data_IF_664516629270
#
_entry.id   IF_664516629270
#
_cell.length_a   1.000
_cell.length_b   1.000
_cell.length_c   1.000
_cell.angle_alpha   90.00
_cell.angle_beta   90.00
_cell.angle_gamma   90.00
#
_symmetry.space_group_name_H-M   'P 1'
#
loop_
_entity.id
_entity.type
_entity.pdbx_description
1 polymer ?
#
# COMPACT_ATOMS: atom_id res chain seq x y z
N UNK A 1 -19.05 -4.56 -22.28
CA UNK A 1 -19.72 -4.09 -20.87
C UNK A 1 -18.88 -4.95 -19.95
N UNK A 2 -17.94 -3.88 -19.48
CA UNK A 2 -16.34 -4.08 -18.00
C UNK A 2 -17.50 -3.89 -16.99
N UNK A 3 -17.51 -4.52 -16.19
CA UNK A 3 -17.98 -4.61 -14.65
C UNK A 3 -17.09 -3.57 -13.55
N UNK A 4 -16.06 -3.09 -13.49
CA UNK A 4 -15.03 -2.13 -13.04
C UNK A 4 -14.81 -0.80 -13.62
N UNK A 5 -15.32 -1.16 -15.29
CA UNK A 5 -15.76 -0.12 -15.79
C UNK A 5 -16.94 1.01 -15.27
N UNK A 6 -17.78 0.43 -15.32
CA UNK A 6 -19.23 0.96 -14.62
C UNK A 6 -19.11 0.99 -13.02
N UNK A 7 -18.09 0.23 -12.14
CA UNK A 7 -18.35 0.80 -10.86
C UNK A 7 -17.65 2.38 -10.47
N UNK A 8 -16.08 2.62 -11.51
CA UNK A 8 -15.76 4.09 -11.83
C UNK A 8 -16.54 5.17 -12.12
N UNK A 9 -17.86 4.74 -12.79
CA UNK A 9 -18.23 5.71 -13.34
C UNK A 9 -19.29 6.65 -12.36
N UNK A 10 -19.62 8.13 -11.90
CA UNK A 10 -20.33 8.61 -11.52
C UNK A 10 -21.99 8.17 -11.88
N UNK A 11 -22.61 8.67 -11.06
CA UNK A 11 -24.10 8.01 -10.54
C UNK A 11 -24.78 8.43 -11.90
N UNK A 12 -24.79 9.93 -12.20
CA UNK A 12 -25.09 10.61 -13.22
C UNK A 12 -25.02 9.76 -14.56
N UNK A 13 -23.76 9.50 -14.95
CA UNK A 13 -23.30 8.60 -16.19
C UNK A 13 -24.12 6.98 -15.84
N UNK A 14 -24.36 6.37 -15.26
CA UNK A 14 -25.01 4.94 -14.45
C UNK A 14 -26.57 5.56 -15.02
N UNK A 15 -26.93 6.20 -14.42
CA UNK A 15 -28.34 6.52 -14.58
C UNK A 15 -29.16 6.81 -16.19
N UNK A 16 -27.88 7.78 -16.87
CA UNK A 16 -28.02 8.01 -18.30
C UNK A 16 -28.21 6.62 -19.32
N UNK A 17 -27.03 6.18 -18.86
CA UNK A 17 -27.38 4.70 -19.57
C UNK A 17 -28.08 3.58 -19.14
N UNK A 18 -28.33 3.60 -18.17
CA UNK A 18 -29.90 3.29 -17.83
C UNK A 18 -30.91 3.11 -18.54
N UNK A 19 -31.38 4.79 -18.29
CA UNK A 19 -32.59 4.85 -19.52
C UNK A 19 -32.32 4.87 -20.60
N UNK A 20 -31.05 4.94 -21.48
CA UNK A 20 -30.65 4.49 -22.91
C UNK A 20 -30.97 3.34 -23.10
N UNK A 21 -30.74 2.66 -21.78
CA UNK A 21 -31.30 0.73 -22.25
C UNK A 21 -32.72 0.33 -21.66
N UNK A 22 -33.65 1.71 -21.22
CA UNK A 22 -34.81 1.34 -21.08
C UNK A 22 -34.89 0.95 -19.87
N UNK A 23 -34.23 1.43 -18.39
CA UNK A 23 -34.67 0.88 -17.24
C UNK A 23 -35.01 1.79 -16.56
N UNK A 24 -36.55 1.87 -16.71
CA UNK A 24 -36.72 2.73 -15.75
C UNK A 24 -36.71 2.86 -14.25
N UNK A 25 -37.13 4.01 -13.45
CA UNK A 25 -36.63 4.09 -11.94
C UNK A 25 -35.85 3.89 -11.12
N UNK A 26 -34.88 3.87 -11.67
CA UNK A 26 -33.26 3.90 -11.27
C UNK A 26 -32.41 4.72 -10.57
N UNK A 27 -33.51 6.03 -10.34
CA UNK A 27 -33.14 7.02 -9.42
C UNK A 27 -33.14 7.24 -8.20
N UNK A 28 -33.65 6.05 -7.50
CA UNK A 28 -33.67 6.10 -6.52
C UNK A 28 -33.44 4.76 -5.84
N UNK A 29 -32.28 3.90 -6.77
CA UNK A 29 -31.32 2.94 -6.55
C UNK A 29 -30.21 3.50 -6.12
N UNK A 30 -29.53 2.23 -5.42
CA UNK A 30 -28.37 2.64 -4.79
C UNK A 30 -27.42 2.16 -6.25
N UNK A 31 -26.26 2.57 -6.31
CA UNK A 31 -25.29 2.49 -7.37
C UNK A 31 -24.95 1.17 -7.58
N UNK A 32 -24.77 0.18 -6.30
CA UNK A 32 -24.63 -1.56 -7.30
C UNK A 32 -25.65 -2.27 -8.03
N UNK A 33 -27.14 -1.34 -7.25
CA UNK A 33 -28.38 -2.01 -7.95
C UNK A 33 -28.55 -1.57 -9.65
N UNK A 34 -27.78 -0.61 -8.98
CA UNK A 34 -27.99 0.24 -11.30
C UNK A 34 -27.11 -0.73 -11.98
N UNK A 35 -26.08 -0.40 -11.02
CA UNK A 35 -24.84 -1.93 -12.16
C UNK A 35 -25.17 -2.78 -12.71
N UNK A 36 -25.83 -3.55 -11.45
CA UNK A 36 -26.65 -4.51 -11.39
C UNK A 36 -27.63 -4.77 -12.15
N UNK A 37 -28.17 -4.07 -12.53
CA UNK A 37 -29.69 -3.76 -13.72
C UNK A 37 -29.10 -3.45 -14.92
N UNK A 38 -28.02 -2.89 -15.52
CA UNK A 38 -27.24 -2.44 -16.53
C UNK A 38 -26.43 -3.63 -16.70
N UNK A 39 -26.30 -4.48 -16.18
CA UNK A 39 -25.09 -5.80 -16.43
C UNK A 39 -26.50 -6.61 -16.96
N UNK A 40 -27.34 -6.81 -15.92
CA UNK A 40 -28.54 -8.00 -16.21
C UNK A 40 -29.07 -8.04 -17.50
N UNK A 41 -29.50 -6.48 -17.68
CA UNK A 41 -29.84 -5.85 -19.24
C UNK A 41 -28.94 -6.51 -20.32
N UNK A 42 -27.98 -5.95 -20.18
CA UNK A 42 -26.38 -5.87 -21.40
C UNK A 42 -26.68 -7.75 -21.83
N UNK A 43 -26.88 -8.63 -20.98
CA UNK A 43 -26.53 -9.77 -20.85
C UNK A 43 -27.49 -10.24 -21.67
N UNK A 44 -28.54 -10.27 -21.33
CA UNK A 44 -29.85 -10.20 -22.11
C UNK A 44 -29.81 -10.26 -23.95
N UNK A 45 -28.92 -8.97 -24.01
CA UNK A 45 -28.49 -8.93 -25.73
C UNK A 45 -27.90 -9.98 -25.98
N UNK A 46 -26.95 -10.79 -25.42
CA UNK A 46 -26.34 -11.64 -25.50
C UNK A 46 -24.87 -11.16 -26.01
N UNK A 47 -24.24 -10.05 -24.96
CA UNK A 47 -23.29 -9.84 -25.06
C UNK A 47 -22.34 -9.95 -24.11
N UNK A 48 -20.94 -10.45 -23.96
CA UNK A 48 -20.17 -10.88 -23.31
C UNK A 48 -20.28 -9.61 -22.34
N UNK A 49 -20.07 -10.42 -21.10
CA UNK A 49 -19.48 -8.99 -19.94
C UNK A 49 -18.28 -9.81 -19.14
N UNK A 50 -17.18 -8.60 -19.23
CA UNK A 50 -15.97 -9.01 -18.18
C UNK A 50 -16.19 -8.88 -16.79
N UNK A 51 -15.49 -8.81 -16.03
CA UNK A 51 -15.27 -8.27 -14.45
C UNK A 51 -14.20 -8.75 -14.19
N UNK A 52 -13.61 -8.18 -13.37
CA UNK A 52 -12.03 -8.57 -12.60
C UNK A 52 -12.42 -8.03 -10.86
N UNK A 53 -11.15 -8.80 -10.14
CA UNK A 53 -11.83 -8.58 -9.13
C UNK A 53 -10.21 -9.34 -7.99
N UNK A 54 -10.31 -9.03 -6.30
CA UNK A 54 -9.51 -10.02 -5.96
C UNK A 54 -10.18 -11.12 -5.20
N UNK A 55 -9.71 -12.37 -5.19
CA UNK A 55 -10.20 -13.67 -5.04
C UNK A 55 -10.05 -13.86 -3.67
N UNK A 56 -10.83 -13.91 -2.07
CA UNK A 56 -11.35 -14.46 -0.99
C UNK A 56 -11.98 -15.79 -1.16
N UNK A 57 -11.33 -16.87 -0.60
CA UNK A 57 -11.83 -18.19 -0.80
C UNK A 57 -12.51 -18.48 0.58
N UNK A 58 -13.63 -18.51 0.77
CA UNK A 58 -14.48 -19.22 1.94
C UNK A 58 -14.54 -20.69 2.50
N UNK A 59 -14.16 -20.63 3.46
CA UNK A 59 -14.41 -21.87 4.50
C UNK A 59 -14.85 -23.06 4.00
N UNK A 60 -15.91 -22.95 2.80
CA UNK A 60 -16.86 -24.13 1.92
C UNK A 60 -16.28 -24.31 1.28
N UNK A 61 -14.80 -23.55 0.91
CA UNK A 61 -14.03 -23.67 -0.64
C UNK A 61 -14.61 -23.16 -1.61
N UNK A 62 -15.51 -22.29 -1.59
CA UNK A 62 -15.88 -21.51 -3.19
C UNK A 62 -15.17 -19.77 -2.89
N UNK A 63 -15.34 -19.46 -3.60
CA UNK A 63 -14.61 -17.90 -3.56
C UNK A 63 -15.32 -17.02 -3.80
N UNK A 64 -15.17 -15.35 -3.71
CA UNK A 64 -15.51 -14.21 -4.40
C UNK A 64 -14.49 -13.74 -4.93
N UNK A 65 -15.12 -12.76 -5.91
CA UNK A 65 -13.87 -12.08 -6.09
C UNK A 65 -14.45 -10.42 -5.92
N UNK A 66 -13.94 -9.75 -4.75
CA UNK A 66 -13.59 -8.71 -4.26
C UNK A 66 -13.18 -7.52 -4.93
N UNK A 67 -14.14 -6.41 -5.09
CA UNK A 67 -13.76 -5.20 -5.19
C UNK A 67 -12.41 -4.20 -4.95
N UNK A 68 -11.09 -3.95 -4.90
CA UNK A 68 -10.97 -2.67 -4.67
C UNK A 68 -11.09 -1.24 -4.49
N UNK A 69 -11.77 -0.79 -5.19
CA UNK A 69 -13.29 0.19 -5.32
C UNK A 69 -14.04 0.45 -4.05
N UNK A 70 -14.21 -0.96 -3.03
CA UNK A 70 -14.96 -0.87 -1.94
C UNK A 70 -13.89 -1.80 -0.96
N UNK A 71 -12.76 -1.23 -0.79
CA UNK A 71 -11.95 -1.39 0.11
C UNK A 71 -12.23 -3.40 0.30
N UNK A 72 -12.18 -3.86 -0.52
CA UNK A 72 -12.83 -5.21 -0.17
C UNK A 72 -13.91 -6.05 0.59
N UNK A 73 -14.69 -5.01 0.25
CA UNK A 73 -15.91 -5.20 1.24
C UNK A 73 -16.82 -5.86 0.37
N UNK A 74 -17.84 -6.69 1.69
CA UNK A 74 -18.48 -8.14 0.82
C UNK A 74 -19.67 -7.11 0.11
N UNK A 75 -20.16 -7.27 -1.19
CA UNK A 75 -21.49 -6.54 -1.85
C UNK A 75 -22.44 -7.79 -2.81
N UNK A 76 -23.36 -7.10 -3.24
CA UNK A 76 -24.06 -7.76 -4.24
C UNK A 76 -23.27 -7.95 -5.34
N UNK A 77 -22.34 -7.51 -5.78
CA UNK A 77 -21.87 -7.23 -6.97
C UNK A 77 -20.68 -7.64 -6.95
N UNK A 78 -20.38 -8.66 -6.04
CA UNK A 78 -19.05 -9.55 -5.99
C UNK A 78 -19.58 -10.91 -6.72
N UNK A 79 -18.39 -11.51 -7.68
CA UNK A 79 -18.46 -12.51 -8.72
C UNK A 79 -18.02 -13.46 -7.97
N UNK A 80 -19.15 -14.98 -7.94
CA UNK A 80 -19.07 -15.84 -7.69
C UNK A 80 -18.08 -17.16 -8.26
N UNK A 81 -17.22 -17.74 -7.36
CA UNK A 81 -15.93 -18.30 -7.99
C UNK A 81 -16.60 -19.71 -7.67
N UNK A 82 -16.47 -21.15 -8.60
CA UNK A 82 -16.53 -22.03 -7.94
C UNK A 82 -15.90 -23.23 -7.02
N UNK A 83 -15.88 -23.86 -6.63
CA UNK A 83 -14.64 -24.88 -6.35
C UNK A 83 -13.75 -25.50 -7.49
N UNK A 84 -14.24 -25.93 -7.93
CA UNK A 84 -13.43 -26.87 -9.45
C UNK A 84 -12.67 -25.30 -9.99
N UNK A 85 -13.07 -23.86 -10.64
CA UNK A 85 -12.23 -23.44 -10.53
C UNK A 85 -11.32 -22.63 -10.00
N UNK A 86 -11.24 -22.95 -8.94
CA UNK A 86 -10.33 -22.74 -8.00
C UNK A 86 -9.04 -23.99 -8.02
N UNK A 87 -9.67 -24.98 -7.97
CA UNK A 87 -8.37 -26.61 -7.95
C UNK A 87 -7.74 -26.26 -9.41
N UNK A 88 -8.88 -26.46 -10.85
CA UNK A 88 -8.34 -26.27 -11.80
C UNK A 88 -6.90 -25.43 -12.00
N UNK A 89 -6.89 -23.95 -11.37
CA UNK A 89 -6.01 -22.86 -11.52
C UNK A 89 -5.02 -22.74 -10.89
N UNK A 90 -5.08 -23.91 -9.68
CA UNK A 90 -4.58 -23.44 -8.15
C UNK A 90 -4.48 -22.35 -7.29
N UNK A 91 -5.66 -21.69 -7.38
CA UNK A 91 -6.26 -20.05 -6.48
C UNK A 91 -6.00 -20.11 -5.62
N UNK A 92 -5.80 -19.12 -5.00
CA UNK A 92 -5.48 -18.94 -3.71
C UNK A 92 -6.50 -17.51 -3.27
N UNK A 93 -6.54 -16.99 -2.45
CA UNK A 93 -7.05 -16.15 -1.42
C UNK A 93 -5.31 -14.83 -2.00
N UNK A 94 -6.14 -13.80 -2.74
CA UNK A 94 -5.10 -12.59 -3.03
C UNK A 94 -4.77 -12.67 -4.73
N UNK A 95 -5.42 -13.75 -5.17
CA UNK A 95 -5.38 -13.93 -6.86
C UNK A 95 -5.91 -12.70 -7.52
N UNK A 96 -5.62 -12.00 -8.27
CA UNK A 96 -5.94 -10.86 -8.82
C UNK A 96 -7.01 -11.20 -10.47
N UNK A 97 -8.09 -11.72 -10.38
CA UNK A 97 -8.84 -12.61 -11.38
C UNK A 97 -9.32 -11.54 -12.60
N UNK A 98 -9.24 -11.74 -13.84
CA UNK A 98 -9.48 -11.34 -14.95
C UNK A 98 -10.49 -12.51 -15.37
N UNK A 99 -11.47 -11.86 -15.83
CA UNK A 99 -12.30 -13.03 -16.73
C UNK A 99 -13.76 -12.56 -17.24
N UNK A 100 -14.18 -13.66 -17.80
CA UNK A 100 -16.04 -13.32 -18.56
C UNK A 100 -16.64 -13.51 -17.28
N UNK A 101 -17.75 -13.49 -17.40
CA UNK A 101 -18.80 -13.63 -16.05
C UNK A 101 -20.21 -13.80 -16.68
N UNK A 102 -21.36 -14.92 -16.01
CA UNK A 102 -22.79 -14.38 -16.64
C UNK A 102 -23.57 -13.98 -15.43
N UNK A 103 -24.34 -13.40 -15.76
CA UNK A 103 -25.74 -13.23 -14.94
C UNK A 103 -26.30 -14.50 -13.62
N UNK A 104 -26.94 -13.98 -12.91
CA UNK A 104 -27.28 -14.71 -11.73
C UNK A 104 -28.32 -15.70 -12.57
N UNK A 105 -28.31 -16.76 -12.66
CA UNK A 105 -29.60 -17.50 -12.71
C UNK A 105 -30.32 -17.58 -11.97
N UNK A 106 -32.22 -18.32 -12.14
CA UNK A 106 -32.93 -18.42 -11.15
C UNK A 106 -32.72 -19.08 -9.99
N UNK A 107 -32.63 -18.30 -8.65
CA UNK A 107 -32.46 -18.65 -7.51
C UNK A 107 -30.91 -18.34 -7.05
N UNK A 108 -30.40 -18.00 -8.20
CA UNK A 108 -28.64 -17.27 -7.66
C UNK A 108 -28.85 -15.61 -7.41
N UNK A 109 -27.76 -15.18 -6.69
CA UNK A 109 -28.08 -13.81 -6.08
C UNK A 109 -26.74 -13.19 -6.84
N UNK A 110 -25.48 -13.87 -7.25
CA UNK A 110 -24.83 -13.14 -7.63
C UNK A 110 -24.28 -13.64 -9.30
N UNK A 111 -23.06 -12.71 -10.09
CA UNK A 111 -22.62 -12.24 -11.49
C UNK A 111 -21.74 -13.94 -10.98
N UNK A 112 -21.27 -14.80 -12.02
CA UNK A 112 -20.74 -16.26 -11.89
C UNK A 112 -19.56 -16.26 -12.49
N UNK A 113 -18.66 -16.04 -12.30
CA UNK A 113 -17.21 -16.86 -13.06
C UNK A 113 -17.36 -17.33 -14.02
N UNK A 114 -17.50 -17.05 -15.22
CA UNK A 114 -17.31 -18.25 -16.68
C UNK A 114 -16.13 -18.67 -17.05
N UNK A 115 -15.00 -18.07 -17.52
CA UNK A 115 -13.54 -17.96 -18.07
C UNK A 115 -13.28 -17.15 -17.31
N UNK A 116 -11.69 -17.68 -16.75
CA UNK A 116 -10.35 -17.11 -16.61
C UNK A 116 -9.72 -16.67 -17.64
N UNK A 117 -9.42 -15.32 -17.91
CA UNK A 117 -8.74 -14.70 -19.05
C UNK A 117 -7.17 -14.56 -18.79
N UNK A 118 -7.09 -13.78 -17.35
CA UNK A 118 -5.76 -13.31 -16.76
C UNK A 118 -5.69 -13.65 -14.99
N UNK A 119 -4.66 -14.22 -14.46
CA UNK A 119 -4.22 -14.37 -12.75
C UNK A 119 -3.37 -13.44 -13.19
N UNK A 120 -3.19 -12.38 -12.22
CA UNK A 120 -2.31 -11.70 -11.55
C UNK A 120 -1.63 -11.21 -12.58
N UNK A 121 -2.39 -10.46 -13.45
CA UNK A 121 -1.98 -9.89 -14.81
C UNK A 121 -0.85 -10.95 -16.12
N UNK A 122 -1.16 -11.95 -15.73
CA UNK A 122 -0.54 -13.13 -16.36
C UNK A 122 -1.31 -14.08 -16.68
N UNK A 123 -1.03 -15.10 -18.41
CA UNK A 123 -1.81 -16.00 -18.37
C UNK A 123 -1.83 -16.83 -17.37
N UNK A 124 -3.62 -17.51 -17.39
CA UNK A 124 -3.60 -18.58 -16.52
C UNK A 124 -2.79 -19.86 -16.41
N UNK A 125 -2.20 -20.13 -17.71
CA UNK A 125 -1.69 -21.18 -17.90
C UNK A 125 -0.26 -21.30 -16.66
N UNK A 126 0.74 -19.78 -16.67
CA UNK A 126 1.68 -19.59 -15.48
C UNK A 126 1.66 -19.40 -14.02
N UNK A 127 0.24 -19.39 -13.81
CA UNK A 127 -0.28 -19.48 -12.20
C UNK A 127 0.09 -20.37 -11.69
N UNK A 128 -0.28 -22.38 -12.29
CA UNK A 128 0.01 -23.54 -12.04
C UNK A 128 1.33 -23.36 -11.90
N UNK A 129 2.11 -23.49 -11.84
CA UNK A 129 3.85 -23.48 -11.72
C UNK A 129 4.57 -22.51 -11.44
N UNK A 130 4.18 -21.42 -10.35
CA UNK A 130 4.81 -20.49 -9.62
C UNK A 130 5.17 -21.27 -8.52
N UNK A 131 6.17 -20.86 -7.69
CA UNK A 131 6.67 -20.54 -6.45
C UNK A 131 6.08 -19.88 -5.29
N UNK A 132 5.61 -20.72 -4.55
CA UNK A 132 4.62 -20.31 -3.37
C UNK A 132 5.92 -19.03 -2.71
N UNK A 133 5.32 -17.99 -1.94
CA UNK A 133 5.69 -16.80 -1.33
C UNK A 133 6.50 -17.33 -0.46
N UNK A 134 5.91 -18.24 0.59
CA UNK A 134 7.01 -18.45 1.33
C UNK A 134 8.11 -19.53 0.87
N UNK A 135 8.00 -20.05 -0.02
CA UNK A 135 9.36 -20.54 -0.10
C UNK A 135 10.02 -19.72 -1.10
N UNK A 136 10.07 -18.76 -1.45
CA UNK A 136 10.84 -17.57 -2.60
C UNK A 136 12.17 -17.34 -1.40
N UNK A 137 12.88 -17.17 -1.88
CA UNK A 137 14.61 -16.54 -1.23
C UNK A 137 14.62 -15.29 -1.16
N UNK A 138 14.54 -14.61 0.21
CA UNK A 138 15.06 -13.33 0.55
C UNK A 138 16.48 -12.67 0.33
N UNK A 139 16.32 -11.94 -0.05
CA UNK A 139 17.25 -11.36 -0.29
C UNK A 139 17.46 -9.40 0.13
N UNK A 140 18.35 -8.61 0.47
CA UNK A 140 18.41 -7.50 0.83
C UNK A 140 18.23 -6.75 -0.15
N UNK A 141 17.26 -5.51 0.00
CA UNK A 141 17.17 -4.32 -1.00
C UNK A 141 18.36 -4.05 -1.97
N UNK A 142 18.24 -4.33 -3.15
CA UNK A 142 19.87 -4.07 -4.28
C UNK A 142 19.09 -2.67 -5.59
N UNK A 143 18.05 -3.00 -5.52
CA UNK A 143 17.20 -1.68 -6.70
C UNK A 143 17.09 -0.65 -5.48
N UNK A 144 17.17 0.44 -5.94
CA UNK A 144 16.48 1.76 -5.12
C UNK A 144 15.28 2.62 -6.05
N UNK A 145 14.50 2.38 -4.94
CA UNK A 145 13.18 3.34 -5.63
C UNK A 145 13.80 4.83 -5.31
N UNK A 146 13.99 5.58 -6.22
CA UNK A 146 14.27 6.64 -6.72
C UNK A 146 13.33 8.01 -5.75
N UNK A 147 13.31 8.67 -4.70
CA UNK A 147 12.60 9.63 -4.36
C UNK A 147 12.51 10.87 -5.00
N UNK A 148 13.82 10.96 -5.61
CA UNK A 148 14.23 12.60 -6.46
C UNK A 148 13.47 12.52 -7.83
N UNK A 149 12.85 13.86 -7.77
CA UNK A 149 12.11 14.00 -9.10
C UNK A 149 12.74 14.69 -10.03
N UNK A 150 13.73 15.32 -9.82
CA UNK A 150 14.60 16.27 -10.69
C UNK A 150 14.18 17.36 -10.93
N UNK A 151 13.07 17.84 -10.65
CA UNK A 151 12.26 19.32 -11.38
C UNK A 151 12.57 20.65 -10.60
N UNK A 152 13.34 20.55 -9.19
CA UNK A 152 13.97 21.41 -8.72
C UNK A 152 12.46 22.11 -8.34
N UNK A 153 11.70 21.55 -7.42
CA UNK A 153 10.51 22.20 -6.67
C UNK A 153 10.56 21.58 -5.76
N UNK A 154 9.94 22.86 -4.55
CA UNK A 154 10.02 22.34 -2.97
C UNK A 154 9.54 21.00 -2.86
N UNK A 155 9.19 20.52 -3.89
CA UNK A 155 8.14 18.99 -3.62
C UNK A 155 9.12 18.18 -3.71
N UNK A 156 9.80 18.31 -4.78
CA UNK A 156 11.42 17.43 -4.98
C UNK A 156 11.93 17.79 -3.92
N UNK A 157 11.90 18.30 -2.87
CA UNK A 157 13.04 18.85 -2.02
C UNK A 157 12.53 17.69 -0.74
N UNK A 158 11.38 17.04 -0.71
CA UNK A 158 11.13 15.82 0.71
C UNK A 158 11.72 14.70 -0.03
N UNK A 159 11.31 14.36 -1.57
CA UNK A 159 12.16 13.06 -2.18
C UNK A 159 13.76 13.47 -1.99
N UNK A 160 14.70 14.38 -2.72
CA UNK A 160 15.62 14.63 -2.32
C UNK A 160 16.60 14.38 -0.98
N UNK A 161 15.92 14.92 0.15
CA UNK A 161 16.01 14.37 1.79
C UNK A 161 16.09 13.04 2.38
N UNK A 162 14.87 12.12 1.48
CA UNK A 162 15.29 10.45 1.89
C UNK A 162 16.07 9.92 1.16
N UNK A 163 16.45 10.26 -0.30
CA UNK A 163 17.31 9.60 -1.03
C UNK A 163 18.91 9.67 -0.63
N UNK A 164 19.22 11.38 0.26
CA UNK A 164 20.48 11.49 1.25
C UNK A 164 20.69 10.85 2.40
N UNK A 165 19.36 10.81 3.03
CA UNK A 165 19.19 10.38 4.63
C UNK A 165 19.27 9.02 4.75
N UNK A 166 17.56 8.06 4.47
CA UNK A 166 17.60 7.10 4.46
C UNK A 166 16.88 6.43 2.86
N UNK A 167 17.99 6.17 1.63
CA UNK A 167 17.18 5.57 0.61
C UNK A 167 16.67 4.68 1.17
N UNK A 168 15.26 4.14 -0.07
CA UNK A 168 14.67 3.18 0.08
C UNK A 168 14.48 1.90 -1.14
N UNK A 169 15.00 1.12 -1.35
CA UNK A 169 15.00 0.08 -2.49
C UNK A 169 13.59 -0.90 -1.94
N UNK A 170 13.60 -2.01 -3.55
CA UNK A 170 12.65 -2.73 -3.49
C UNK A 170 13.27 -3.90 -2.95
N UNK A 171 12.09 -4.43 -2.08
CA UNK A 171 11.64 -4.80 -0.71
C UNK A 171 12.61 -4.79 0.79
N UNK A 172 12.60 -3.35 0.82
CA UNK A 172 12.93 -2.58 2.09
C UNK A 172 11.34 -2.51 3.37
N UNK A 173 11.94 -3.07 4.34
CA UNK A 173 11.00 -2.83 5.71
C UNK A 173 11.43 -1.21 6.17
N UNK A 174 10.53 -0.63 5.58
CA UNK A 174 10.73 1.20 6.14
C UNK A 174 9.57 1.55 7.50
N UNK A 175 10.02 1.95 8.23
CA UNK A 175 9.30 2.83 9.46
C UNK A 175 9.63 4.66 9.18
N UNK A 176 8.38 5.02 9.23
CA UNK A 176 8.24 6.32 8.91
C UNK A 176 7.50 6.60 10.59
N UNK A 177 8.43 7.40 11.36
CA UNK A 177 8.21 7.37 12.56
C UNK A 177 7.68 8.93 12.64
N UNK A 178 6.35 8.80 13.19
CA UNK A 178 5.81 10.07 13.51
C UNK A 178 5.12 10.44 14.84
N UNK A 179 5.46 11.62 15.04
CA UNK A 179 4.71 12.33 16.12
C UNK A 179 3.40 12.96 15.80
N UNK A 180 2.40 13.50 16.77
CA UNK A 180 1.54 14.29 16.11
C UNK A 180 1.38 15.31 15.36
N UNK A 181 0.73 15.68 14.40
CA UNK A 181 0.82 16.77 13.13
C UNK A 181 2.53 17.49 12.97
N UNK A 182 3.30 15.91 12.25
CA UNK A 182 4.42 16.10 11.81
C UNK A 182 4.68 16.32 10.70
N UNK A 183 3.62 16.26 10.02
CA UNK A 183 3.56 16.26 8.37
C UNK A 183 3.46 14.82 7.64
N UNK A 184 3.11 13.51 8.67
CA UNK A 184 3.34 12.39 8.21
C UNK A 184 2.20 12.00 6.83
N UNK A 185 0.99 12.50 6.56
CA UNK A 185 0.39 12.35 5.22
C UNK A 185 0.74 13.08 4.32
N UNK A 186 1.33 13.96 4.46
CA UNK A 186 2.40 14.95 3.45
C UNK A 186 3.33 13.96 2.60
N UNK A 187 4.22 13.83 3.77
CA UNK A 187 5.26 12.51 3.54
C UNK A 187 4.78 11.47 2.62
N UNK A 188 4.00 10.69 3.06
CA UNK A 188 3.31 9.63 2.13
C UNK A 188 2.49 9.70 1.26
N UNK A 189 1.88 10.81 0.60
CA UNK A 189 1.63 11.22 -0.60
C UNK A 189 3.15 11.87 -1.74
N UNK A 190 4.31 12.30 -0.85
CA UNK A 190 5.64 12.63 -1.48
C UNK A 190 5.97 11.31 -2.10
N UNK A 191 6.20 10.78 -0.86
CA UNK A 191 6.46 9.03 -1.74
C UNK A 191 5.45 8.24 -2.41
N UNK A 192 4.63 8.08 -2.60
CA UNK A 192 3.82 7.74 -3.35
C UNK A 192 3.94 8.24 -4.71
N UNK A 193 3.74 9.63 -4.54
CA UNK A 193 3.54 10.53 -6.31
C UNK A 193 5.62 9.95 -6.69
N UNK A 194 6.41 10.00 -5.95
CA UNK A 194 7.56 9.81 -6.71
C UNK A 194 7.56 8.29 -7.10
N UNK A 195 7.19 7.59 -6.20
CA UNK A 195 7.48 6.00 -6.59
C UNK A 195 6.38 5.57 -7.79
N UNK A 196 5.29 6.01 -8.13
CA UNK A 196 4.58 6.26 -9.67
C UNK A 196 4.92 7.19 -10.70
N UNK A 197 5.90 7.57 -10.52
CA UNK A 197 6.31 8.70 -11.15
C UNK A 197 7.90 8.10 -11.73
N UNK A 198 8.62 7.36 -10.74
CA UNK A 198 9.83 7.09 -10.60
C UNK A 198 10.00 5.58 -11.41
N UNK A 199 8.84 4.93 -10.99
CA UNK A 199 8.93 3.12 -10.91
C UNK A 199 7.67 2.74 -11.43
N UNK A 200 7.30 3.43 -13.04
CA UNK A 200 5.48 3.04 -13.10
C UNK A 200 5.49 1.65 -13.26
N UNK A 201 6.53 0.55 -13.14
CA UNK A 201 6.20 -0.91 -13.37
C UNK A 201 5.91 -1.02 -12.24
N UNK A 202 5.89 -0.78 -11.05
CA UNK A 202 5.86 -1.01 -9.40
C UNK A 202 3.97 -0.85 -9.48
N UNK A 203 3.41 -1.85 -8.72
CA UNK A 203 2.17 -2.21 -8.21
C UNK A 203 1.86 -1.27 -6.92
N UNK A 204 1.87 -0.57 -6.74
CA UNK A 204 1.75 0.96 -5.61
C UNK A 204 0.13 0.64 -5.05
N UNK A 205 0.59 -0.08 -3.58
CA UNK A 205 -0.97 0.30 -3.16
C UNK A 205 -0.74 0.79 -1.66
N UNK A 206 -1.79 2.33 -1.11
CA UNK A 206 -2.05 2.88 -0.02
C UNK A 206 -2.95 1.96 0.46
N UNK A 207 -2.70 1.44 1.76
CA UNK A 207 -3.24 0.96 2.98
C UNK A 207 -3.83 1.93 3.94
N UNK A 208 -5.10 2.67 4.44
CA UNK A 208 -5.34 3.19 5.26
C UNK A 208 -5.75 2.57 6.41
N UNK A 209 -5.52 2.73 7.39
CA UNK A 209 -6.22 2.23 8.70
C UNK A 209 -6.56 3.04 9.74
N UNK A 210 -7.88 2.85 9.98
CA UNK A 210 -8.53 3.91 11.26
C UNK A 210 -8.18 5.34 10.66
N UNK A 211 -8.30 5.48 9.71
CA UNK A 211 -8.07 7.12 9.10
C UNK A 211 -9.24 7.54 8.81
N UNK A 212 -9.45 8.55 8.73
CA UNK A 212 -10.40 9.96 8.81
C UNK A 212 -11.14 9.58 7.19
N UNK A 213 -12.40 9.51 7.02
CA UNK A 213 -13.07 9.71 5.37
C UNK A 213 -12.28 10.90 4.45
N UNK A 214 -12.16 12.00 5.38
CA UNK A 214 -11.45 12.73 4.11
C UNK A 214 -10.24 12.81 4.06
N UNK A 215 -9.34 11.94 4.44
CA UNK A 215 -7.91 11.96 4.60
C UNK A 215 -8.00 10.61 3.27
N UNK A 216 -8.18 9.56 3.28
CA UNK A 216 -9.03 8.71 2.57
C UNK A 216 -9.55 9.38 1.33
N UNK A 217 -10.28 10.11 0.92
CA UNK A 217 -10.60 10.97 -0.23
C UNK A 217 -9.50 11.96 -0.60
N UNK A 218 -8.73 12.46 0.00
CA UNK A 218 -7.67 13.12 -0.56
C UNK A 218 -6.66 12.49 -1.09
N UNK A 219 -6.09 11.20 -0.18
CA UNK A 219 -5.12 10.37 -0.78
C UNK A 219 -5.84 9.74 -1.99
N UNK A 220 -7.03 9.16 -2.29
CA UNK A 220 -7.76 8.67 -3.59
C UNK A 220 -7.78 9.98 -5.20
N UNK A 221 -7.41 10.80 -4.60
CA UNK A 221 -7.54 11.76 -5.11
C UNK A 221 -6.08 12.34 -6.12
N UNK A 222 -4.65 12.24 -5.32
CA UNK A 222 -3.66 12.81 -5.17
C UNK A 222 -2.52 11.66 -5.64
N UNK A 223 -3.16 10.22 -4.96
CA UNK A 223 -2.28 9.13 -5.34
C UNK A 223 -2.57 8.58 -6.87
N UNK A 224 -1.81 7.84 -7.70
CA UNK A 224 -1.71 7.43 -8.63
C UNK A 224 -1.22 5.90 -8.24
N UNK A 225 -2.45 5.01 -8.16
CA UNK A 225 -2.13 3.88 -7.37
C UNK A 225 -3.39 3.62 -6.75
N UNK A 226 -3.33 1.75 -5.87
CA UNK A 226 -4.69 1.47 -5.38
C UNK A 226 -5.10 1.83 -3.83
N UNK A 227 -6.28 2.71 -3.64
CA UNK A 227 -5.83 3.31 -1.97
C UNK A 227 -7.10 2.33 -1.85
N UNK A 228 -6.81 1.67 -0.19
CA UNK A 228 -7.71 0.94 0.38
C UNK A 228 -7.64 0.95 1.68
N UNK A 229 -8.97 1.54 1.96
CA UNK A 229 -9.09 2.00 3.64
C UNK A 229 -10.03 1.23 4.23
N UNK A 230 -10.00 1.21 6.11
CA UNK A 230 -10.74 0.93 6.87
C UNK A 230 -10.96 2.09 7.62
N UNK A 231 -11.72 2.86 7.58
CA UNK A 231 -11.85 4.20 8.46
C UNK A 231 -11.94 4.07 9.70
N UNK A 232 -12.11 5.03 10.82
CA UNK A 232 -12.09 4.78 12.14
C UNK A 232 -13.62 5.05 12.60
N UNK A 233 -14.13 4.69 11.64
CA UNK A 233 -15.95 4.48 12.18
C UNK A 233 -16.34 2.84 12.01
N UNK A 234 -15.31 2.13 10.94
CA UNK A 234 -15.62 0.89 11.09
C UNK A 234 -14.98 -0.41 12.50
N UNK A 235 -15.36 -1.17 12.56
CA UNK A 235 -14.96 -2.09 13.74
C UNK A 235 -13.31 -2.73 13.41
N UNK A 236 -12.59 -3.20 14.09
CA UNK A 236 -11.73 -3.34 14.45
C UNK A 236 -11.37 -4.70 13.32
N UNK A 237 -12.25 -5.62 13.35
CA UNK A 237 -12.26 -7.07 12.20
C UNK A 237 -12.24 -6.71 11.18
N UNK A 238 -13.05 -5.50 10.73
CA UNK A 238 -12.79 -4.72 9.60
C UNK A 238 -11.37 -4.51 9.29
N UNK A 239 -10.58 -3.71 10.18
CA UNK A 239 -9.34 -2.98 10.06
C UNK A 239 -8.28 -4.38 9.68
N UNK A 240 -8.58 -5.30 10.36
CA UNK A 240 -7.94 -6.46 10.11
C UNK A 240 -8.00 -7.57 8.52
N UNK A 241 -9.25 -7.57 8.28
CA UNK A 241 -9.81 -8.04 7.54
C UNK A 241 -8.78 -7.25 5.67
N UNK A 242 -9.22 -6.30 5.82
CA UNK A 242 -8.49 -5.25 5.15
C UNK A 242 -7.45 -5.62 4.64
N UNK A 243 -6.59 -5.38 5.83
CA UNK A 243 -5.24 -5.90 6.13
C UNK A 243 -4.72 -7.12 5.13
N UNK A 244 -5.28 -8.22 5.92
CA UNK A 244 -5.19 -9.31 5.43
C UNK A 244 -5.11 -10.09 3.51
N UNK A 245 -6.59 -9.17 3.25
CA UNK A 245 -6.74 -8.94 1.89
C UNK A 245 -5.38 -8.39 0.98
N UNK A 246 -5.04 -7.31 1.74
CA UNK A 246 -3.65 -6.76 0.75
C UNK A 246 -2.50 -7.29 0.95
N UNK A 247 -2.50 -7.87 2.33
CA UNK A 247 -0.84 -8.79 2.03
C UNK A 247 -1.31 -9.88 1.36
N UNK A 248 -1.85 -10.76 1.12
CA UNK A 248 -2.41 -11.66 0.51
C UNK A 248 -2.27 -11.47 -0.93
N UNK A 249 -2.64 -10.30 -1.52
CA UNK A 249 -3.03 -9.87 -2.78
C UNK A 249 -1.27 -9.85 -2.78
N UNK A 250 -0.74 -8.73 -2.58
CA UNK A 250 0.52 -8.23 -2.87
C UNK A 250 1.94 -9.57 -2.76
N UNK A 251 1.47 -10.70 -1.72
CA UNK A 251 2.44 -12.43 -1.94
C UNK A 251 1.71 -13.28 -3.12
N UNK A 252 0.65 -12.62 -3.71
CA UNK A 252 0.36 -13.17 -5.07
C UNK A 252 0.94 -12.67 -6.16
N UNK A 253 0.95 -11.25 -6.50
CA UNK A 253 1.68 -10.79 -7.21
C UNK A 253 3.27 -11.00 -7.35
N UNK A 254 3.67 -11.42 -6.10
CA UNK A 254 5.37 -11.48 -6.03
C UNK A 254 5.37 -12.95 -6.41
N UNK A 255 4.84 -13.42 -6.23
CA UNK A 255 4.84 -14.80 -6.59
C UNK A 255 4.74 -14.74 -8.15
N UNK A 256 4.43 -14.06 -9.05
CA UNK A 256 4.60 -13.58 -10.23
C UNK A 256 5.45 -12.67 -10.73
N UNK A 257 6.27 -12.71 -10.11
CA UNK A 257 7.51 -11.70 -10.52
C UNK A 257 7.26 -10.19 -10.17
N UNK A 258 6.47 -9.26 -9.63
CA UNK A 258 6.01 -8.23 -9.79
C UNK A 258 6.56 -7.28 -8.90
N UNK A 259 6.71 -6.38 -8.62
CA UNK A 259 7.24 -5.36 -7.68
C UNK A 259 6.12 -4.46 -7.34
N UNK A 260 5.91 -5.26 -5.68
CA UNK A 260 5.02 -4.42 -4.92
C UNK A 260 5.50 -3.37 -4.42
N UNK A 261 4.46 -2.29 -3.69
CA UNK A 261 5.14 -1.23 -2.50
C UNK A 261 3.54 -0.95 -1.79
N UNK A 262 3.80 -1.15 -1.05
CA UNK A 262 3.04 -0.93 0.58
C UNK A 262 3.37 0.19 1.33
N UNK A 263 2.54 1.61 1.18
CA UNK A 263 2.69 2.54 2.09
C UNK A 263 0.83 1.95 3.15
N UNK A 264 1.74 1.68 3.97
CA UNK A 264 1.14 1.63 5.57
C UNK A 264 0.56 2.77 6.39
N UNK A 265 -0.54 2.93 6.67
CA UNK A 265 -0.50 4.12 7.16
C UNK A 265 -1.89 3.75 8.10
N UNK A 266 -1.42 3.16 9.42
CA UNK A 266 -0.06 2.88 10.33
C UNK A 266 -0.50 1.53 10.93
N UNK A 267 0.72 0.95 10.90
CA UNK A 267 1.08 -0.28 11.51
C UNK A 267 0.71 -0.04 13.06
N UNK A 268 0.76 1.30 13.83
CA UNK A 268 0.24 1.33 15.11
C UNK A 268 -0.61 1.33 15.20
N UNK A 269 -2.28 1.25 14.26
CA UNK A 269 -3.61 1.29 14.13
C UNK A 269 -3.73 -0.16 14.41
N UNK A 270 -3.30 -1.00 13.03
CA UNK A 270 -3.40 -2.07 12.90
C UNK A 270 -2.83 -2.80 14.18
N UNK A 271 -1.91 -2.78 14.25
CA UNK A 271 -1.43 -3.26 15.96
C UNK A 271 -2.49 -3.28 17.08
N UNK A 272 -2.94 -2.06 17.25
CA UNK A 272 -4.08 -2.11 18.13
C UNK A 272 -5.13 -2.57 17.61
N UNK A 273 -5.86 -2.71 16.48
CA UNK A 273 -7.17 -3.44 15.81
C UNK A 273 -6.89 -5.18 15.83
N UNK A 274 -5.60 -5.43 16.00
CA UNK A 274 -5.42 -6.90 16.30
C UNK A 274 -5.71 -7.08 17.17
N UNK A 275 -4.94 -6.64 18.61
CA UNK A 275 -5.05 -6.67 20.07
C UNK A 275 -6.24 -6.69 20.45
N UNK A 276 -7.52 -5.61 19.54
CA UNK A 276 -8.92 -5.78 20.32
C UNK A 276 -9.78 -6.88 19.89
N UNK A 277 -9.21 -8.00 18.35
CA UNK A 277 -9.46 -8.67 17.55
C UNK A 277 -9.17 -9.99 18.13
N UNK A 278 -7.87 -10.07 18.59
CA UNK A 278 -7.80 -11.21 18.93
C UNK A 278 -8.12 -12.25 20.16
N UNK A 279 -8.21 -13.26 20.24
CA UNK A 279 -8.77 -14.00 21.58
C UNK A 279 -7.96 -14.16 22.71
N UNK A 280 -8.32 -13.40 23.89
CA UNK A 280 -7.33 -12.82 25.21
C UNK A 280 -6.26 -14.11 25.38
N UNK A 281 -5.54 -14.12 25.27
CA UNK A 281 -3.89 -14.95 25.43
C UNK A 281 -4.36 -15.23 27.54
N UNK A 282 -4.64 -14.42 28.18
CA UNK A 282 -4.39 -13.97 29.87
C UNK A 282 -3.08 -13.86 30.11
N UNK A 283 -2.12 -13.65 29.06
CA UNK A 283 -1.11 -13.20 29.54
C UNK A 283 -1.01 -11.41 28.67
N UNK A 284 -0.89 -10.51 29.54
CA UNK A 284 -0.75 -8.87 29.00
C UNK A 284 0.69 -8.38 29.13
N UNK A 285 0.99 -7.88 28.32
CA UNK A 285 2.44 -7.26 28.05
C UNK A 285 2.38 -5.89 28.93
N UNK A 286 3.08 -5.49 29.30
CA UNK A 286 3.14 -3.55 29.31
C UNK A 286 2.73 -2.68 28.60
N UNK A 287 1.42 -1.89 29.07
CA UNK A 287 1.01 -1.19 27.84
C UNK A 287 -0.23 -1.74 27.23
N UNK A 288 -0.65 -3.07 28.52
CA UNK A 288 -2.13 -3.15 27.81
C UNK A 288 -1.94 -4.36 26.34
N UNK A 289 -1.04 -4.58 25.75
CA UNK A 289 -0.69 -5.75 24.65
C UNK A 289 -0.99 -7.08 24.84
N UNK A 290 -1.65 -7.39 24.33
CA UNK A 290 -1.83 -9.09 24.64
C UNK A 290 -0.22 -9.79 24.00
N UNK A 291 -0.07 -11.02 24.44
CA UNK A 291 1.39 -11.09 24.24
C UNK A 291 1.69 -11.90 22.35
N UNK A 292 -0.29 -12.65 22.45
CA UNK A 292 0.38 -12.67 20.91
C UNK A 292 -0.57 -11.65 19.55
N UNK A 293 -0.92 -10.90 20.18
CA UNK A 293 -1.64 -9.05 19.35
C UNK A 293 -0.50 -8.53 18.33
N UNK A 294 0.74 -8.97 18.26
CA UNK A 294 1.95 -8.26 17.53
C UNK A 294 2.53 -9.54 16.31
N UNK A 295 2.04 -11.10 16.74
CA UNK A 295 2.20 -11.65 15.73
C UNK A 295 1.91 -11.66 14.44
N UNK A 296 1.01 -11.51 14.12
CA UNK A 296 -0.16 -11.38 12.64
C UNK A 296 0.46 -9.59 12.49
N UNK A 297 0.44 -8.70 13.13
CA UNK A 297 1.38 -7.65 12.60
C UNK A 297 2.64 -7.59 12.15
N UNK A 298 3.58 -8.03 12.96
CA UNK A 298 4.70 -8.86 12.90
C UNK A 298 5.16 -9.65 11.32
N UNK A 299 4.36 -10.46 10.82
CA UNK A 299 4.10 -11.45 9.89
C UNK A 299 4.00 -10.12 8.92
N UNK A 300 3.45 -9.20 8.76
CA UNK A 300 2.81 -8.46 7.84
C UNK A 300 3.92 -7.85 7.32
N UNK A 301 4.24 -6.91 8.33
CA UNK A 301 5.09 -6.49 8.22
C UNK A 301 6.63 -7.07 7.79
N UNK A 302 7.16 -8.18 8.34
CA UNK A 302 8.02 -8.95 7.85
C UNK A 302 7.77 -9.66 6.72
N UNK A 303 6.75 -9.50 5.64
CA UNK A 303 6.57 -10.39 4.99
C UNK A 303 7.48 -9.68 3.66
N UNK A 304 7.40 -8.10 4.12
CA UNK A 304 8.75 -7.60 2.88
C UNK A 304 9.98 -7.82 2.98
N UNK A 305 10.41 -7.89 1.61
CA UNK A 305 11.69 -8.74 0.99
C UNK A 305 11.97 -8.49 -0.84
N UNK A 306 13.16 -8.48 -1.00
CA UNK A 306 13.62 -8.52 -2.02
C UNK A 306 13.46 -10.46 -3.03
N UNK A 307 13.64 -10.59 -3.57
CA UNK A 307 13.21 -11.77 -4.06
C UNK A 307 14.62 -12.32 -5.34
N UNK A 308 15.04 -13.33 -4.48
CA UNK A 308 16.07 -14.16 -5.65
C UNK A 308 15.71 -14.45 -7.19
N UNK A 309 14.48 -15.28 -7.36
CA UNK A 309 14.12 -15.51 -8.52
C UNK A 309 13.11 -15.09 -9.07
N UNK A 310 13.09 -13.26 -8.69
CA UNK A 310 12.53 -12.17 -9.07
C UNK A 310 11.36 -11.71 -8.18
N UNK A 311 11.18 -10.18 -8.64
CA UNK A 311 9.82 -9.25 -8.09
C UNK A 311 10.35 -9.10 -6.32
N UNK A 312 9.30 -8.34 -5.90
CA UNK A 312 9.98 -7.95 -4.59
C UNK A 312 8.86 -7.41 -3.95
N UNK A 313 8.33 -7.60 -2.38
CA UNK A 313 7.68 -6.62 -1.84
C UNK A 313 8.07 -5.51 -0.80
N UNK A 314 7.59 -4.06 -0.82
CA UNK A 314 8.57 -3.39 -0.30
C UNK A 314 7.20 -2.60 0.43
N UNK A 315 7.36 -2.41 2.21
CA UNK A 315 6.77 -2.40 3.16
C UNK A 315 7.03 -1.05 3.88
N UNK A 316 6.51 0.29 3.56
CA UNK A 316 6.75 1.65 4.08
C UNK A 316 4.96 1.90 4.79
N UNK A 317 5.66 1.55 6.23
CA UNK A 317 4.67 1.74 7.28
C UNK A 317 5.29 2.85 8.27
N UNK A 318 4.23 3.97 8.71
CA UNK A 318 4.41 4.87 9.49
C UNK A 318 3.85 4.33 11.25
N UNK A 319 4.61 4.46 11.68
CA UNK A 319 4.74 4.04 13.11
C UNK A 319 4.59 5.74 14.26
N UNK A 320 3.40 5.81 15.11
CA UNK A 320 2.89 6.51 15.80
C UNK A 320 3.80 6.68 16.92
N UNK A 321 4.16 7.66 17.01
CA UNK A 321 5.46 7.75 18.65
C UNK A 321 4.49 9.27 19.49
N UNK A 322 4.67 9.30 20.84
CA UNK A 322 4.50 10.70 21.77
C UNK A 322 3.04 11.08 21.37
N UNK A 323 2.54 9.76 21.30
CA UNK A 323 0.56 10.24 21.46
C UNK A 323 0.08 10.09 22.78
N UNK A 324 1.01 9.77 24.34
CA UNK A 324 0.96 9.83 25.42
C UNK A 324 0.16 8.36 25.66
N UNK A 325 0.14 7.40 24.86
CA UNK A 325 -0.26 5.85 24.80
C UNK A 325 1.36 4.92 25.57
N UNK A 326 0.89 4.65 25.85
CA UNK A 326 2.03 3.27 26.46
C UNK A 326 1.72 2.20 25.98
N UNK A 327 0.58 1.90 25.21
CA UNK A 327 0.48 1.20 23.74
C UNK A 327 1.30 1.35 23.02
N UNK A 328 1.46 2.43 22.76
CA UNK A 328 2.22 2.65 21.24
C UNK A 328 3.54 2.37 21.46
N UNK A 329 4.04 3.21 22.52
CA UNK A 329 5.39 2.68 22.56
C UNK A 329 5.80 1.56 22.50
N UNK A 330 4.96 0.69 23.56
CA UNK A 330 5.59 -0.92 23.01
C UNK A 330 5.39 -1.39 21.36
N UNK A 331 4.12 -1.31 20.94
CA UNK A 331 4.14 -1.25 19.47
C UNK A 331 5.18 -0.82 18.79
N UNK A 332 5.66 0.24 18.93
CA UNK A 332 6.90 0.88 17.97
C UNK A 332 8.07 0.08 18.66
N UNK A 333 8.57 -0.23 19.38
CA UNK A 333 9.82 -0.71 20.12
C UNK A 333 9.70 -2.09 19.54
N UNK A 334 8.18 -2.99 19.66
CA UNK A 334 8.24 -3.85 18.92
C UNK A 334 8.90 -4.12 17.52
N UNK A 335 8.31 -3.05 16.72
CA UNK A 335 8.03 -2.97 14.95
C UNK A 335 10.20 -2.32 14.76
N UNK A 336 10.36 -1.69 15.59
CA UNK A 336 11.66 -1.12 15.29
C UNK A 336 12.46 -1.90 15.18
N UNK A 337 12.95 -3.30 15.86
CA UNK A 337 13.57 -4.54 15.70
C UNK A 337 13.12 -5.34 14.57
N UNK A 338 11.53 -5.26 13.99
CA UNK A 338 11.95 -5.54 12.55
C UNK A 338 11.85 -4.98 11.30
N UNK A 339 12.05 -3.76 11.46
CA UNK A 339 12.36 -2.87 10.11
C UNK A 339 14.26 -2.30 9.70
N UNK A 340 14.25 -2.12 8.53
CA UNK A 340 15.79 -1.95 7.97
C UNK A 340 16.25 -0.73 7.45
N UNK A 341 14.93 -0.01 7.85
CA UNK A 341 14.96 1.43 7.56
C UNK A 341 14.04 2.43 8.01
N UNK A 342 14.55 3.38 8.84
CA UNK A 342 13.83 4.42 9.69
C UNK A 342 14.18 5.79 9.09
N UNK A 343 13.11 6.71 9.35
CA UNK A 343 13.13 7.96 9.23
C UNK A 343 11.72 8.44 9.71
N UNK A 344 12.74 9.07 11.07
CA UNK A 344 12.07 9.66 12.28
C UNK A 344 11.54 10.99 11.69
N UNK A 345 10.32 11.58 11.75
CA UNK A 345 9.80 13.04 11.74
C UNK A 345 9.79 13.64 13.09
N UNK A 346 10.64 15.17 13.84
CA UNK A 346 10.60 15.46 14.84
C UNK A 346 9.71 16.79 14.70
N UNK A 347 9.00 16.95 16.05
CA UNK A 347 8.12 17.56 16.44
C UNK A 347 8.62 19.03 16.30
N UNK A 348 9.88 19.40 16.85
CA UNK A 348 10.48 20.41 17.04
C UNK A 348 10.42 21.08 15.56
N UNK A 349 10.55 20.56 14.40
CA UNK A 349 11.36 20.79 13.56
C UNK A 349 9.92 21.76 12.93
N UNK A 350 8.77 20.24 12.94
CA UNK A 350 7.23 20.95 12.72
C UNK A 350 6.84 22.20 13.40
N UNK A 351 6.81 22.59 14.45
CA UNK A 351 6.70 23.65 15.06
C UNK A 351 7.46 24.64 15.08
N UNK A 352 8.37 24.58 14.22
CA UNK A 352 9.42 25.59 13.37
C UNK A 352 8.82 26.14 12.00
N UNK A 353 7.98 25.18 11.44
CA UNK A 353 7.06 25.21 10.09
C UNK A 353 8.26 25.02 9.15
N UNK A 354 9.12 23.94 9.57
CA UNK A 354 10.32 23.80 8.63
C UNK A 354 9.71 22.20 8.18
N UNK A 355 9.39 22.34 6.96
CA UNK A 355 9.32 21.18 5.97
C UNK A 355 10.12 20.38 5.01
N UNK A 356 10.58 18.79 4.67
CA UNK A 356 9.99 17.89 5.11
C UNK A 356 10.75 17.59 7.31
N UNK A 357 10.13 17.65 7.55
CA UNK A 357 10.35 17.61 9.07
C UNK A 357 11.32 16.52 9.92
N UNK A 358 12.21 15.96 8.88
CA UNK A 358 12.64 14.82 9.30
C UNK A 358 14.02 14.84 9.94
N UNK A 359 14.37 14.34 11.20
CA UNK A 359 15.10 13.96 12.05
C UNK A 359 16.52 13.34 11.00
N UNK A 360 17.35 14.22 10.27
CA UNK A 360 18.00 13.68 9.52
C UNK A 360 19.56 12.51 10.64
N UNK A 361 19.69 13.14 11.33
CA UNK A 361 20.58 12.58 12.13
C UNK A 361 20.36 10.93 12.91
N UNK A 362 18.80 10.42 12.75
CA UNK A 362 18.26 9.31 13.54
C UNK A 362 18.18 8.80 12.30
N UNK A 363 18.09 9.23 11.10
CA UNK A 363 17.55 8.41 10.05
C UNK A 363 18.38 7.77 9.48
N UNK A 364 17.83 6.79 8.86
CA UNK A 364 18.95 5.76 8.09
C UNK A 364 18.28 4.13 7.18
N UNK A 365 19.39 3.74 6.70
CA UNK A 365 18.81 2.67 6.05
C UNK A 365 19.59 1.54 5.92
N UNK A 366 19.60 0.28 6.33
CA UNK A 366 20.94 -1.02 6.80
C UNK A 366 21.14 -1.15 5.53
N UNK A 367 22.44 -1.23 5.04
CA UNK A 367 22.97 -2.07 3.76
C UNK A 367 22.44 -1.10 2.87
N UNK A 368 23.17 0.42 3.62
CA UNK A 368 22.39 1.21 2.31
C UNK A 368 23.36 1.39 0.79
N UNK A 369 24.91 0.65 1.27
CA UNK A 369 25.74 0.50 0.43
C UNK A 369 25.88 -0.61 -1.34
N UNK A 370 24.04 -1.31 -0.96
CA UNK A 370 23.89 -1.73 -1.73
C UNK A 370 23.08 -1.02 -2.75
N UNK A 371 22.38 0.14 -2.50
CA UNK A 371 21.30 0.79 -3.10
C UNK A 371 22.32 2.14 -3.78
N UNK A 372 23.40 1.78 -3.09
CA UNK A 372 24.11 3.62 -3.53
C UNK A 372 25.38 2.89 -4.55
N UNK A 373 25.82 3.76 -5.16
CA UNK A 373 27.38 3.81 -6.16
C UNK A 373 28.13 4.30 -5.16
N UNK A 374 29.30 3.62 -5.17
CA UNK A 374 30.19 3.72 -3.79
C UNK A 374 31.18 5.26 -4.31
N UNK A 375 31.00 5.92 -5.09
CA UNK A 375 31.30 7.89 -4.88
C UNK A 375 29.70 8.48 -4.20
N UNK A 376 28.81 8.49 -5.08
CA UNK A 376 27.53 8.83 -4.05
C UNK A 376 27.44 8.88 -2.07
N UNK A 377 27.81 7.44 -2.22
CA UNK A 377 27.98 6.51 -0.68
C UNK A 377 28.90 7.59 -0.02
N UNK A 378 30.21 7.80 -0.35
CA UNK A 378 31.38 8.57 -0.15
C UNK A 378 30.73 9.81 0.45
N UNK A 379 29.55 10.85 -0.51
CA UNK A 379 29.87 11.42 -0.27
C UNK A 379 28.29 11.87 0.90
N UNK A 380 27.45 11.03 0.81
CA UNK A 380 26.89 10.69 2.09
C UNK A 380 27.37 10.49 2.94
N UNK A 381 28.27 9.95 3.00
CA UNK A 381 28.71 9.94 4.29
C UNK A 381 29.65 11.17 4.96
N UNK A 382 30.23 11.98 4.22
CA UNK A 382 30.38 13.07 4.37
C UNK A 382 29.58 14.38 4.75
N UNK A 383 28.19 14.41 4.06
CA UNK A 383 27.38 15.25 3.95
C UNK A 383 26.73 14.74 5.80
N UNK A 384 26.84 13.75 6.07
CA UNK A 384 26.48 12.97 7.82
C UNK A 384 27.03 12.93 8.20
N UNK A 385 28.73 13.64 7.88
CA UNK A 385 30.08 13.70 9.11
C UNK A 385 29.64 15.39 9.10
N UNK A 386 29.04 15.98 8.55
CA UNK A 386 28.97 17.55 8.01
C UNK A 386 27.69 18.02 9.12
N UNK A 387 26.53 17.26 8.97
CA UNK A 387 25.48 17.77 9.59
C UNK A 387 25.28 16.97 11.38
N UNK A 388 26.30 15.98 11.59
CA UNK A 388 25.90 15.15 12.74
C UNK A 388 26.37 16.15 13.96
N UNK A 389 27.02 17.11 13.92
CA UNK A 389 27.12 18.00 15.40
C UNK A 389 26.26 19.30 15.34
N UNK A 390 25.33 19.43 14.26
CA UNK A 390 24.15 20.18 14.11
C UNK A 390 22.70 19.23 14.97
N UNK A 391 22.44 20.74 15.46
CA UNK A 391 20.97 20.89 16.01
C UNK A 391 20.11 20.06 15.44
N UNK A 392 19.28 18.95 15.70
CA UNK A 392 18.54 18.59 14.64
C UNK A 392 17.32 19.62 13.43
N UNK A 393 16.96 20.79 14.05
CA UNK A 393 16.48 21.36 13.44
C UNK A 393 17.89 22.22 12.57
N UNK A 394 18.61 22.81 12.83
CA UNK A 394 19.69 23.63 12.29
C UNK A 394 19.96 22.54 11.34
N UNK A 395 20.13 21.22 10.96
CA UNK A 395 20.80 20.47 10.47
C UNK A 395 19.74 20.19 8.78
N UNK A 396 18.82 20.01 9.68
CA UNK A 396 17.31 19.70 7.86
C UNK A 396 17.51 21.30 7.69
N UNK A 397 17.49 22.45 8.43
CA UNK A 397 17.50 24.06 7.71
C UNK A 397 18.82 23.98 6.92
N UNK A 398 19.89 23.80 7.40
CA UNK A 398 20.95 23.63 6.35
C UNK A 398 20.92 22.85 4.99
N UNK A 399 20.21 21.61 5.03
CA UNK A 399 20.44 21.03 4.01
C UNK A 399 19.25 21.21 3.67
N UNK A 400 18.38 22.08 3.04
CA UNK A 400 16.83 22.40 2.64
C UNK A 400 16.90 23.55 2.05
N UNK A 401 18.05 24.41 2.79
CA UNK A 401 18.25 25.75 1.69
C UNK A 401 19.85 25.44 1.03
N UNK A 402 20.49 24.45 1.34
CA UNK A 402 21.55 23.72 0.15
C UNK A 402 20.92 23.27 -0.37
N UNK A 403 19.92 22.39 -0.60
CA UNK A 403 19.28 21.87 -1.55
C UNK A 403 18.09 22.53 -2.24
N UNK A 404 17.58 24.03 -2.21
CA UNK A 404 17.40 24.89 -2.90
C UNK A 404 18.06 25.38 -3.92
N UNK A 405 19.25 25.50 -4.22
CA UNK A 405 20.27 26.35 -4.79
C UNK A 405 20.71 25.27 -5.54
N UNK A 406 19.99 23.73 -5.94
CA UNK A 406 20.46 22.93 -6.75
C UNK A 406 19.16 21.84 -6.70
N UNK A 407 19.25 21.48 -8.23
CA UNK A 407 17.61 20.53 -9.11
C UNK A 407 18.06 19.16 -8.80
N UNK A 408 19.66 18.78 -8.67
CA UNK A 408 19.79 17.33 -8.03
C UNK A 408 20.49 17.21 -7.25
N UNK A 409 20.36 15.61 -6.69
CA UNK A 409 21.32 15.44 -5.70
C UNK A 409 22.70 15.37 -6.71
N UNK A 410 22.82 15.01 -7.52
CA UNK A 410 24.44 15.12 -8.18
C UNK A 410 24.82 16.73 -8.19
N UNK A 411 24.25 17.27 -8.58
CA UNK A 411 24.36 18.98 -8.58
C UNK A 411 24.85 19.35 -7.56
N UNK A 412 23.87 19.13 -5.99
CA UNK A 412 24.42 19.21 -4.85
C UNK A 412 25.94 18.48 -4.40
N UNK A 413 26.31 17.21 -4.80
CA UNK A 413 27.11 16.68 -4.58
C UNK A 413 28.13 17.31 -5.27
N UNK A 414 28.22 17.58 -6.38
CA UNK A 414 29.42 18.62 -6.89
C UNK A 414 29.54 19.99 -6.96
N UNK A 415 28.34 20.62 -6.22
CA UNK A 415 28.51 21.87 -5.37
C UNK A 415 29.76 21.61 -3.84
N UNK A 416 29.64 20.03 -3.82
CA UNK A 416 29.94 20.51 -2.01
C UNK A 416 31.70 20.57 -2.71
N UNK A 417 31.91 19.71 -3.81
CA UNK A 417 33.66 20.02 -4.25
C UNK A 417 34.05 21.63 -4.18
N UNK A 418 33.43 22.18 -5.23
CA UNK A 418 33.37 23.64 -4.95
C UNK A 418 34.35 24.12 -3.98
N UNK A 419 34.33 24.04 -3.25
CA UNK A 419 35.19 24.50 -2.26
C UNK A 419 36.30 24.25 -1.26
#
# INVERSE_FOLDING_TARGET
>A
MNLTELKQKPIAELLDMAEQMGLENMARSRKQDIIFALLKKHAKSGEEISGDGVLEILQDGFGFLRSADSSYLAGPDDIYVSPSQIRRFNLRTGDTIVGKIRPPKEGERYFALLKVDSINFDRPENAKNKILFENLTPLFPTKRLSMEAGNGSTEDITGRVIDLCAPIGKGQRGLIVAPPKAGKTIMLQNIAANIARNNPEVHLIVLLIDERPEEVTEMQRTVRGEVVASTFDEPPTRHVQVAEMVIEKAKRLVEHKKDVVILLDSITRLARAYNTVIPSSGKVLTGGVDAHALEKPKRFFGAARNIEEGGSLTIIATALVETGSKMDEVIYEEFKGTGNMELPLDRRIAEKRVFPAININRSGTRREELLTADDELQRMWILRKLLHPMDEVAAIEFLIDKLKTTKTNDEFFLSMKRK
#
